data_IF_600886264376
#
_entry.id   IF_600886264376
#
_cell.length_a   1.000
_cell.length_b   1.000
_cell.length_c   1.000
_cell.angle_alpha   90.00
_cell.angle_beta   90.00
_cell.angle_gamma   90.00
#
_symmetry.space_group_name_H-M   'P 1'
#
loop_
_entity.id
_entity.type
_entity.pdbx_description
1 polymer ?
#
# COMPACT_ATOMS: atom_id res chain seq x y z
N UNK A 1 -27.80 8.54 -18.17
CA UNK A 1 -26.44 8.23 -17.13
C UNK A 1 -25.80 7.50 -18.46
N UNK A 2 -24.55 7.92 -18.45
CA UNK A 2 -23.48 6.91 -19.35
C UNK A 2 -23.13 5.61 -19.28
N UNK A 3 -23.54 4.70 -20.25
CA UNK A 3 -23.37 3.37 -19.69
C UNK A 3 -21.78 3.43 -19.82
N UNK A 4 -21.03 2.69 -19.19
CA UNK A 4 -19.83 2.70 -19.45
C UNK A 4 -18.86 1.92 -20.72
N UNK A 5 -20.29 0.72 -21.04
CA UNK A 5 -19.80 -0.15 -21.99
C UNK A 5 -19.81 0.64 -23.30
N UNK A 6 -20.56 1.69 -23.36
CA UNK A 6 -19.98 2.21 -24.86
C UNK A 6 -19.52 3.61 -24.85
N UNK A 7 -18.87 3.97 -23.54
CA UNK A 7 -17.79 5.03 -23.18
C UNK A 7 -16.60 5.13 -24.45
N UNK A 8 -15.85 6.17 -24.75
CA UNK A 8 -15.76 6.44 -26.02
C UNK A 8 -13.94 5.09 -25.79
N UNK A 9 -13.68 5.53 -24.60
CA UNK A 9 -12.40 4.43 -24.18
C UNK A 9 -12.81 3.24 -23.72
N UNK A 10 -13.87 2.86 -23.51
CA UNK A 10 -14.28 1.53 -23.56
C UNK A 10 -13.77 0.67 -24.64
N UNK A 11 -13.66 0.82 -25.77
CA UNK A 11 -12.66 0.17 -26.71
C UNK A 11 -11.63 -0.17 -26.40
N UNK A 12 -10.57 0.59 -25.66
CA UNK A 12 -9.23 0.10 -25.21
C UNK A 12 -9.40 -0.66 -24.59
N UNK A 13 -10.42 -0.74 -23.38
CA UNK A 13 -10.45 -1.98 -22.43
C UNK A 13 -10.88 -3.30 -23.25
N UNK A 14 -11.58 -3.74 -24.25
CA UNK A 14 -11.78 -4.92 -24.55
C UNK A 14 -11.03 -5.21 -25.78
N UNK A 15 -10.54 -4.32 -25.97
CA UNK A 15 -9.06 -4.19 -26.63
C UNK A 15 -8.17 -4.88 -26.50
N UNK A 16 -7.92 -4.98 -25.24
CA UNK A 16 -6.66 -5.38 -24.24
C UNK A 16 -7.24 -6.62 -23.76
N UNK A 17 -8.26 -6.90 -22.97
CA UNK A 17 -9.13 -8.09 -23.01
C UNK A 17 -8.70 -9.00 -23.98
N UNK A 18 -9.13 -8.38 -25.24
CA UNK A 18 -9.14 -9.51 -26.19
C UNK A 18 -7.40 -9.90 -26.78
N UNK A 19 -6.72 -8.32 -27.02
CA UNK A 19 -5.57 -9.10 -27.60
C UNK A 19 -4.32 -9.23 -26.80
N UNK A 20 -4.46 -8.82 -25.23
CA UNK A 20 -3.55 -8.76 -24.36
C UNK A 20 -3.75 -10.51 -23.17
N UNK A 21 -5.17 -10.89 -23.32
CA UNK A 21 -5.82 -11.77 -22.05
C UNK A 21 -6.16 -12.72 -22.91
N UNK A 22 -6.77 -12.97 -24.46
CA UNK A 22 -6.98 -13.32 -25.24
C UNK A 22 -8.35 -14.12 -24.80
N UNK A 23 -9.23 -13.09 -24.44
CA UNK A 23 -11.13 -13.09 -24.14
C UNK A 23 -11.85 -13.57 -25.51
N UNK A 24 -12.26 -14.37 -25.46
CA UNK A 24 -13.18 -15.17 -26.80
C UNK A 24 -14.79 -13.93 -26.85
N UNK A 25 -15.27 -13.97 -27.68
CA UNK A 25 -16.08 -13.43 -28.02
C UNK A 25 -17.56 -13.57 -27.04
N UNK A 26 -17.88 -14.32 -26.63
CA UNK A 26 -18.30 -14.92 -24.77
C UNK A 26 -18.28 -13.87 -23.91
N UNK A 27 -16.72 -14.20 -23.56
CA UNK A 27 -16.28 -13.22 -22.57
C UNK A 27 -16.30 -11.75 -22.54
N UNK A 28 -15.74 -11.44 -23.87
CA UNK A 28 -15.74 -9.58 -24.41
C UNK A 28 -17.69 -9.31 -24.29
N UNK A 29 -18.62 -10.37 -24.53
CA UNK A 29 -19.92 -9.95 -24.16
C UNK A 29 -20.60 -9.72 -22.40
N UNK A 30 -19.73 -10.92 -21.91
CA UNK A 30 -19.75 -10.93 -20.59
C UNK A 30 -18.95 -9.47 -19.83
N UNK A 31 -17.76 -8.95 -20.07
CA UNK A 31 -17.25 -8.01 -19.42
C UNK A 31 -18.11 -6.35 -20.21
N UNK A 32 -18.45 -6.79 -21.29
CA UNK A 32 -19.68 -5.58 -21.73
C UNK A 32 -20.86 -5.04 -21.11
N UNK A 33 -21.50 -6.86 -20.92
CA UNK A 33 -22.51 -6.54 -19.67
C UNK A 33 -22.55 -6.08 -18.31
N UNK A 34 -21.45 -6.97 -17.91
CA UNK A 34 -20.93 -5.89 -16.59
C UNK A 34 -20.45 -4.11 -16.76
N UNK A 35 -19.38 -3.58 -17.73
CA UNK A 35 -19.55 -2.34 -17.74
C UNK A 35 -21.10 -1.63 -18.15
N UNK A 36 -21.75 -2.25 -18.50
CA UNK A 36 -23.48 -1.73 -18.98
C UNK A 36 -24.34 -1.46 -17.70
N UNK A 37 -23.70 -2.20 -16.13
CA UNK A 37 -24.38 -2.38 -15.38
C UNK A 37 -23.65 -1.14 -14.19
N UNK A 38 -22.19 -1.00 -14.77
CA UNK A 38 -21.31 -0.24 -13.60
C UNK A 38 -22.06 1.73 -13.76
N UNK A 39 -21.83 1.67 -12.34
CA UNK A 39 -22.07 3.68 -12.12
C UNK A 39 -21.33 4.39 -12.13
N UNK A 40 -21.79 5.23 -12.60
CA UNK A 40 -20.61 6.46 -12.09
C UNK A 40 -20.69 7.28 -10.79
N UNK A 41 -19.54 7.33 -10.40
CA UNK A 41 -19.55 7.79 -9.04
C UNK A 41 -18.10 9.27 -9.06
N UNK A 42 -18.59 10.45 -9.70
CA UNK A 42 -17.57 11.26 -9.87
C UNK A 42 -16.93 11.84 -8.38
N UNK A 43 -17.67 11.62 -7.26
CA UNK A 43 -16.75 11.71 -5.89
C UNK A 43 -15.73 10.81 -5.80
N UNK A 44 -15.51 9.99 -6.19
CA UNK A 44 -14.59 9.01 -5.96
C UNK A 44 -13.55 9.58 -6.53
N UNK A 45 -13.47 10.62 -7.66
CA UNK A 45 -12.35 11.47 -8.27
C UNK A 45 -11.88 12.62 -7.41
N UNK A 46 -12.70 13.22 -6.68
CA UNK A 46 -12.65 13.89 -5.92
C UNK A 46 -12.17 13.99 -4.27
N UNK A 47 -12.26 13.00 -3.91
CA UNK A 47 -11.12 12.12 -2.87
C UNK A 47 -10.22 11.68 -2.98
N UNK A 48 -9.89 11.07 -4.03
CA UNK A 48 -8.60 10.64 -4.54
C UNK A 48 -7.75 12.04 -4.63
N UNK A 49 -8.55 13.23 -4.87
CA UNK A 49 -7.38 14.23 -4.85
C UNK A 49 -7.36 15.13 -3.48
N UNK A 50 -7.85 15.01 -2.58
CA UNK A 50 -7.78 15.33 -1.46
C UNK A 50 -7.16 14.54 -0.16
N UNK A 51 -5.91 13.83 -0.76
CA UNK A 51 -4.96 12.85 0.03
C UNK A 51 -4.84 13.86 1.25
N UNK A 52 -4.65 13.09 2.40
CA UNK A 52 -4.36 13.90 4.10
C UNK A 52 -2.69 14.64 4.19
N UNK A 53 -2.05 13.44 3.45
CA UNK A 53 -0.74 13.70 3.33
C UNK A 53 -0.06 14.99 2.68
N UNK A 54 -1.41 15.69 1.87
CA UNK A 54 -1.00 17.49 1.31
C UNK A 54 -1.67 18.26 2.06
N UNK A 55 -2.14 18.38 3.11
CA UNK A 55 -2.30 19.45 4.38
C UNK A 55 -2.12 19.20 5.77
N UNK A 56 -1.75 17.87 6.06
CA UNK A 56 -1.49 17.39 7.53
C UNK A 56 -0.47 18.02 7.92
N UNK A 57 0.18 17.93 9.24
CA UNK A 57 1.52 17.84 9.30
C UNK A 57 1.26 16.54 9.93
N UNK A 58 3.02 15.84 10.45
CA UNK A 58 2.87 14.80 10.66
C UNK A 58 2.25 14.78 12.02
N UNK A 59 2.53 15.80 13.50
CA UNK A 59 1.86 15.47 14.01
C UNK A 59 0.09 15.04 14.52
N UNK A 60 -0.49 15.90 12.96
CA UNK A 60 -2.10 15.54 12.82
C UNK A 60 -2.09 14.11 12.24
N UNK A 61 -1.09 13.82 11.34
CA UNK A 61 -0.88 12.40 11.09
C UNK A 61 -0.78 10.92 11.37
N UNK A 62 0.16 11.57 12.68
CA UNK A 62 0.71 10.67 13.78
C UNK A 62 -0.72 10.05 14.47
N UNK A 63 -1.91 10.81 14.60
CA UNK A 63 -3.16 10.54 15.74
C UNK A 63 -3.70 9.28 14.90
N UNK A 64 -3.82 8.79 13.64
CA UNK A 64 -3.67 7.41 13.34
C UNK A 64 -3.09 6.09 14.08
N UNK A 65 -2.04 6.28 14.41
CA UNK A 65 -1.76 5.34 15.60
C UNK A 65 -1.96 5.82 17.00
N UNK A 66 -3.58 5.22 16.98
CA UNK A 66 -4.19 5.33 18.41
C UNK A 66 -4.28 4.20 18.91
N UNK A 67 -4.12 4.24 20.19
CA UNK A 67 -4.32 2.88 21.34
C UNK A 67 -4.95 2.11 21.21
N UNK A 68 -6.13 1.96 20.20
CA UNK A 68 -6.77 0.85 19.90
C UNK A 68 -6.20 0.27 18.78
N UNK A 69 -5.52 0.75 17.97
CA UNK A 69 -4.90 0.47 16.20
C UNK A 69 -3.59 -0.18 17.18
N UNK A 70 -2.75 -0.06 17.79
CA UNK A 70 -1.66 -0.86 18.83
C UNK A 70 -2.36 -1.74 19.41
N UNK A 71 -3.58 -2.25 20.16
CA UNK A 71 -3.46 -3.37 21.03
C UNK A 71 -4.57 -4.01 19.99
N UNK A 72 -4.78 -4.00 18.63
CA UNK A 72 -5.61 -4.71 18.37
C UNK A 72 -4.58 -5.82 17.17
N UNK A 73 -3.40 -4.48 17.13
CA UNK A 73 -2.59 -5.24 15.84
C UNK A 73 -1.64 -6.28 17.00
N UNK A 74 -1.00 -6.07 18.34
CA UNK A 74 -0.38 -6.69 19.10
C UNK A 74 -1.67 -7.73 19.60
N UNK A 75 -2.77 -7.79 19.55
CA UNK A 75 -3.91 -9.34 19.18
C UNK A 75 -3.99 -9.94 18.09
N UNK A 76 -3.43 -9.07 16.89
CA UNK A 76 -3.28 -9.88 15.96
C UNK A 76 -1.88 -10.86 15.60
N UNK A 77 -0.71 -10.48 16.34
CA UNK A 77 -0.19 -11.43 16.90
C UNK A 77 0.27 -12.72 17.45
N UNK A 78 -0.91 -12.52 18.28
CA UNK A 78 -1.46 -13.84 18.99
C UNK A 78 -2.22 -14.85 18.24
N UNK A 79 -2.97 -14.13 17.64
CA UNK A 79 -3.91 -14.96 16.92
C UNK A 79 -3.46 -15.23 15.41
N UNK A 80 -2.64 -14.94 15.34
CA UNK A 80 -1.87 -15.76 13.92
C UNK A 80 -0.40 -15.85 14.03
N UNK A 81 -0.12 -16.26 15.05
CA UNK A 81 1.38 -16.38 15.32
C UNK A 81 2.29 -17.36 14.12
N UNK A 82 1.65 -18.55 13.89
CA UNK A 82 1.94 -19.49 12.73
C UNK A 82 1.95 -19.04 11.37
N UNK A 83 0.98 -18.08 11.00
CA UNK A 83 1.00 -17.56 9.96
C UNK A 83 2.04 -16.40 10.02
N UNK A 84 2.21 -15.57 10.56
CA UNK A 84 3.56 -14.46 10.91
C UNK A 84 4.91 -15.04 11.10
N UNK A 85 4.80 -15.65 12.01
CA UNK A 85 6.52 -16.75 12.00
C UNK A 85 6.48 -17.09 10.25
N UNK A 86 5.33 -18.05 9.54
CA UNK A 86 5.88 -18.22 8.27
C UNK A 86 6.17 -16.89 7.46
N UNK A 87 5.44 -15.94 7.54
CA UNK A 87 5.98 -14.53 6.63
C UNK A 87 7.27 -14.49 6.45
N UNK A 88 7.68 -13.99 8.20
CA UNK A 88 9.05 -13.66 8.96
C UNK A 88 10.34 -14.70 8.48
N UNK A 89 9.95 -16.03 7.90
CA UNK A 89 11.04 -17.10 7.54
C UNK A 89 10.90 -17.16 6.21
N UNK A 90 9.81 -16.93 5.41
CA UNK A 90 10.18 -17.24 3.96
C UNK A 90 10.33 -15.72 3.93
N UNK A 91 9.62 -14.56 3.76
CA UNK A 91 10.08 -13.11 2.80
C UNK A 91 10.54 -12.62 3.58
N UNK A 92 11.08 -12.59 5.07
CA UNK A 92 12.51 -11.67 5.96
C UNK A 92 11.07 -10.66 6.81
N UNK A 93 10.15 -10.36 6.72
CA UNK A 93 9.24 -9.25 7.12
C UNK A 93 8.86 -9.61 8.27
N UNK A 94 9.17 -8.70 9.19
CA UNK A 94 8.71 -8.69 10.60
C UNK A 94 6.87 -9.13 10.95
N UNK A 95 6.62 -9.65 11.60
CA UNK A 95 5.47 -9.99 12.35
C UNK A 95 4.92 -8.87 12.22
N UNK A 96 5.38 -7.53 13.22
CA UNK A 96 4.55 -6.39 13.83
C UNK A 96 4.17 -5.68 12.02
N UNK A 97 5.72 -5.41 11.29
CA UNK A 97 5.11 -5.06 10.31
C UNK A 97 4.10 -5.10 9.08
N UNK A 98 4.14 -6.62 9.38
CA UNK A 98 2.23 -7.00 8.79
C UNK A 98 1.07 -6.75 9.04
N UNK A 99 1.52 -6.49 10.41
CA UNK A 99 0.18 -6.13 11.46
C UNK A 99 0.01 -4.80 11.09
N UNK A 100 1.16 -4.04 11.39
CA UNK A 100 1.03 -2.42 10.94
C UNK A 100 0.27 -1.75 9.69
N UNK A 101 0.85 -3.02 8.40
CA UNK A 101 0.47 -2.67 7.14
C UNK A 101 -1.48 -3.09 7.17
N UNK A 102 -1.69 -3.88 7.93
CA UNK A 102 -3.18 -4.25 7.91
C UNK A 102 -4.15 -3.46 8.51
N UNK A 103 -2.76 -2.90 9.93
CA UNK A 103 -3.79 -2.10 10.71
C UNK A 103 -4.26 -0.39 10.15
N UNK A 104 -2.94 -0.21 9.42
CA UNK A 104 -3.14 1.00 8.60
C UNK A 104 -4.16 1.00 7.30
N UNK A 105 -4.22 0.29 6.93
CA UNK A 105 -5.52 0.03 5.31
C UNK A 105 -6.34 -0.46 5.73
N UNK A 106 -6.85 -0.95 6.84
CA UNK A 106 -8.25 -1.75 7.30
C UNK A 106 -8.36 -1.88 8.05
N UNK A 107 -7.53 -1.73 9.46
CA UNK A 107 -8.29 -1.83 11.17
C UNK A 107 -8.24 -3.48 10.67
N UNK A 108 -7.14 -3.73 10.44
CA UNK A 108 -7.27 -5.57 10.27
C UNK A 108 -8.39 -6.02 9.99
N UNK A 109 -8.92 -5.75 8.72
CA UNK A 109 -9.49 -6.54 7.83
C UNK A 109 -11.22 -6.10 8.63
N UNK A 110 -11.61 -5.02 9.23
CA UNK A 110 -12.88 -4.69 9.59
C UNK A 110 -13.08 -3.36 8.83
N UNK A 111 -12.68 -2.77 7.78
CA UNK A 111 -12.85 -1.43 6.88
C UNK A 111 -11.97 -2.08 5.56
N UNK A 112 -12.53 -2.75 4.65
CA UNK A 112 -11.94 -3.42 3.60
C UNK A 112 -12.44 -2.61 2.48
N UNK A 113 -13.67 -1.07 2.51
CA UNK A 113 -14.56 -0.88 1.98
C UNK A 113 -15.39 -1.51 1.21
N UNK A 114 -16.73 -0.50 0.87
CA UNK A 114 -18.09 -0.84 0.30
C UNK A 114 -18.41 -0.54 -0.90
N UNK A 115 -17.56 -0.04 -1.78
CA UNK A 115 -17.51 0.70 -3.16
C UNK A 115 -17.59 -0.67 -4.16
N UNK A 116 -18.63 -0.89 -4.88
CA UNK A 116 -18.47 -1.95 -5.85
C UNK A 116 -16.66 -1.52 -6.15
N UNK A 117 -16.32 -2.94 -6.54
CA UNK A 117 -14.67 -2.03 -7.28
C UNK A 117 -14.86 -2.11 -8.89
N UNK A 118 -16.29 -2.66 -9.54
CA UNK A 118 -16.47 -2.40 -10.33
C UNK A 118 -16.69 -0.95 -11.26
N UNK A 119 -17.49 -0.16 -10.39
CA UNK A 119 -18.07 1.33 -10.42
C UNK A 119 -16.63 1.75 -9.97
N UNK A 120 -15.46 1.51 -8.94
CA UNK A 120 -15.03 2.52 -8.45
C UNK A 120 -13.96 2.71 -9.94
N UNK A 121 -13.16 1.49 -10.38
CA UNK A 121 -12.74 1.49 -11.55
C UNK A 121 -12.97 1.72 -12.63
N UNK A 122 -14.29 1.46 -13.34
CA UNK A 122 -14.94 2.05 -14.37
C UNK A 122 -14.91 3.59 -14.42
N UNK A 123 -15.38 4.41 -13.24
CA UNK A 123 -15.21 5.72 -13.16
C UNK A 123 -13.60 6.27 -13.32
N UNK A 124 -12.88 5.95 -12.16
CA UNK A 124 -11.30 6.41 -12.62
C UNK A 124 -11.06 5.93 -13.57
N UNK A 125 -11.07 4.90 -14.39
CA UNK A 125 -11.01 4.48 -15.59
C UNK A 125 -11.05 4.82 -16.45
N UNK A 126 -12.29 5.36 -17.16
CA UNK A 126 -12.95 5.65 -17.91
C UNK A 126 -13.04 7.30 -17.60
N UNK A 127 -13.49 8.09 -16.76
CA UNK A 127 -13.24 9.77 -16.40
C UNK A 127 -12.71 10.47 -15.53
N UNK A 128 -11.49 9.78 -15.19
CA UNK A 128 -10.10 10.10 -14.44
C UNK A 128 -9.49 11.67 -15.36
N UNK A 129 -9.20 12.59 -14.96
CA UNK A 129 -8.81 13.85 -15.66
C UNK A 129 -7.07 13.66 -16.18
N UNK A 130 -6.58 12.70 -15.47
CA UNK A 130 -4.91 12.83 -15.31
C UNK A 130 -4.36 11.26 -15.47
N UNK A 131 -5.42 10.42 -14.79
CA UNK A 131 -4.87 8.91 -14.20
C UNK A 131 -5.76 7.54 -14.70
N UNK A 132 -6.44 8.09 -15.82
CA UNK A 132 -7.23 6.73 -16.99
C UNK A 132 -6.19 6.12 -17.29
N UNK A 133 -4.94 6.19 -17.67
CA UNK A 133 -4.49 5.25 -18.37
C UNK A 133 -3.86 4.10 -17.18
N UNK A 134 -3.32 4.51 -16.03
CA UNK A 134 -3.74 3.58 -14.64
C UNK A 134 -4.99 2.73 -14.20
N UNK A 135 -5.70 3.66 -13.63
CA UNK A 135 -7.21 3.25 -13.66
C UNK A 135 -7.61 2.07 -14.77
N UNK A 136 -7.39 2.70 -15.85
CA UNK A 136 -8.23 1.47 -17.12
C UNK A 136 -7.38 0.46 -16.69
N UNK A 137 -6.30 0.14 -16.77
CA UNK A 137 -5.04 -0.54 -16.75
C UNK A 137 -5.66 -1.84 -15.20
N UNK A 138 -5.91 -1.09 -14.45
CA UNK A 138 -6.71 -1.72 -13.04
C UNK A 138 -7.90 -2.40 -13.53
N UNK A 139 -8.42 -1.56 -14.33
CA UNK A 139 -9.86 -2.35 -14.82
C UNK A 139 -9.75 -3.49 -15.54
N UNK A 140 -9.06 -3.44 -16.50
CA UNK A 140 -9.00 -4.90 -17.48
C UNK A 140 -8.30 -5.49 -16.47
N UNK A 141 -7.56 -5.42 -15.30
CA UNK A 141 -7.10 -6.50 -14.55
C UNK A 141 -8.15 -6.90 -13.66
N UNK A 142 -9.18 -6.40 -13.34
CA UNK A 142 -10.33 -6.73 -12.20
C UNK A 142 -11.42 -7.51 -13.52
N UNK A 143 -11.28 -7.29 -14.48
CA UNK A 143 -12.16 -8.25 -15.20
C UNK A 143 -11.59 -9.69 -15.46
N UNK A 144 -10.35 -9.42 -15.78
CA UNK A 144 -9.71 -10.60 -16.13
C UNK A 144 -9.13 -11.45 -14.67
N UNK A 145 -9.72 -11.09 -13.12
CA UNK A 145 -9.40 -11.49 -11.77
C UNK A 145 -10.81 -12.16 -11.85
N UNK A 146 -11.70 -11.04 -12.27
CA UNK A 146 -12.88 -11.70 -12.24
C UNK A 146 -13.13 -13.03 -12.52
N UNK A 147 -12.79 -13.22 -14.35
CA UNK A 147 -12.72 -14.07 -15.20
C UNK A 147 -12.29 -15.11 -14.76
N UNK A 148 -10.76 -14.89 -14.15
CA UNK A 148 -9.76 -16.10 -13.14
C UNK A 148 -10.93 -16.79 -12.06
N UNK A 149 -11.46 -16.24 -11.23
CA UNK A 149 -12.06 -16.43 -9.99
C UNK A 149 -13.36 -17.06 -10.43
N UNK A 150 -14.37 -17.03 -11.45
CA UNK A 150 -15.55 -17.09 -11.75
C UNK A 150 -16.62 -16.33 -10.70
N UNK A 151 -16.08 -15.27 -10.38
CA UNK A 151 -16.71 -14.14 -9.58
C UNK A 151 -17.45 -13.66 -10.65
N UNK A 152 -19.03 -12.69 -10.14
CA UNK A 152 -19.67 -11.73 -10.99
C UNK A 152 -18.99 -10.58 -10.56
N UNK A 153 -18.44 -10.19 -11.57
CA UNK A 153 -17.59 -8.47 -11.10
C UNK A 153 -18.34 -7.57 -10.64
N UNK A 154 -19.98 -7.42 -10.43
CA UNK A 154 -20.85 -6.82 -9.72
C UNK A 154 -20.37 -6.84 -8.25
N UNK A 155 -20.05 -8.09 -7.68
CA UNK A 155 -20.40 -7.91 -6.30
C UNK A 155 -19.02 -7.69 -5.64
N UNK A 156 -17.71 -8.34 -6.09
CA UNK A 156 -16.61 -7.25 -5.18
C UNK A 156 -16.36 -6.06 -4.50
N UNK A 157 -16.11 -5.46 -3.58
CA UNK A 157 -16.92 -4.50 -3.47
C UNK A 157 -15.06 -3.79 -2.35
N UNK A 158 -14.78 -3.16 -2.39
CA UNK A 158 -13.46 -2.62 -1.82
C UNK A 158 -13.18 -0.62 -1.74
N UNK A 159 -12.00 -0.56 -1.65
CA UNK A 159 -12.09 1.14 -1.61
C UNK A 159 -12.86 2.27 -2.61
N UNK A 160 -12.68 3.32 -2.74
CA UNK A 160 -12.98 4.53 -3.55
C UNK A 160 -11.78 4.12 -4.66
N UNK A 161 -10.82 3.65 -4.25
CA UNK A 161 -9.91 3.37 -5.67
C UNK A 161 -9.79 2.19 -6.31
N UNK A 162 -10.86 1.62 -5.95
CA UNK A 162 -10.87 -0.24 -6.45
C UNK A 162 -9.90 -1.22 -5.89
N UNK A 163 -8.90 -0.80 -4.50
CA UNK A 163 -8.32 -1.41 -3.60
C UNK A 163 -9.26 -2.65 -2.84
N UNK A 164 -9.06 -3.78 -2.96
CA UNK A 164 -9.44 -4.98 -2.25
C UNK A 164 -8.81 -5.98 -0.88
N UNK A 165 -9.68 -6.30 -0.57
CA UNK A 165 -9.54 -7.12 0.70
C UNK A 165 -8.83 -6.68 1.99
N UNK A 166 -7.92 -7.04 2.86
CA UNK A 166 -8.01 -7.15 4.25
C UNK A 166 -6.25 -5.96 3.74
N UNK A 167 -5.58 -6.54 3.02
CA UNK A 167 -4.72 -6.23 1.98
C UNK A 167 -4.20 -4.68 1.17
N UNK A 168 -6.10 -4.30 0.89
CA UNK A 168 -5.79 -3.06 0.11
C UNK A 168 -5.42 -3.76 -1.63
N UNK A 169 -5.14 -4.63 -2.25
CA UNK A 169 -4.54 -4.69 -3.31
C UNK A 169 -4.69 -4.45 -4.40
N UNK A 170 -4.43 -3.51 -5.30
CA UNK A 170 -5.22 -3.43 -6.45
C UNK A 170 -5.19 -4.29 -7.67
N UNK A 171 -5.97 -4.53 -8.18
CA UNK A 171 -6.10 -6.10 -8.82
C UNK A 171 -5.05 -6.64 -9.62
N UNK A 172 -4.49 -5.72 -10.42
CA UNK A 172 -3.21 -6.16 -10.65
C UNK A 172 -1.95 -6.99 -9.78
N UNK A 173 -2.02 -6.43 -8.61
CA UNK A 173 -1.40 -6.30 -7.59
C UNK A 173 -1.98 -7.89 -7.08
N UNK A 174 -3.55 -7.73 -6.99
CA UNK A 174 -3.92 -9.59 -6.61
C UNK A 174 -3.93 -10.48 -7.41
N UNK A 175 -4.07 -10.24 -8.97
CA UNK A 175 -3.30 -11.40 -9.78
C UNK A 175 -2.34 -11.87 -9.50
N UNK A 176 -0.87 -11.04 -9.44
CA UNK A 176 0.60 -10.90 -9.34
C UNK A 176 0.79 -11.51 -8.14
N UNK A 177 0.41 -11.38 -6.73
CA UNK A 177 1.44 -11.38 -5.84
C UNK A 177 0.44 -11.72 -4.51
N UNK A 178 -1.16 -12.08 -4.93
CA UNK A 178 -1.84 -12.67 -3.32
C UNK A 178 -1.19 -14.26 -3.81
N UNK A 179 -1.59 -15.15 -2.60
CA UNK A 179 -1.19 -16.40 -2.35
C UNK A 179 -2.53 -16.93 -1.44
N UNK A 180 -2.67 -18.41 -1.69
CA UNK A 180 -3.08 -18.80 -0.73
C UNK A 180 -2.23 -19.79 0.35
N UNK A 181 -2.14 -18.36 1.51
CA UNK A 181 -1.62 -18.75 2.15
C UNK A 181 -2.02 -19.86 3.59
N UNK A 182 -3.12 -19.67 3.41
CA UNK A 182 -3.62 -21.24 4.91
C UNK A 182 -3.61 -22.88 3.76
N UNK A 183 -3.54 -22.38 2.43
CA UNK A 183 -3.26 -23.87 2.06
C UNK A 183 -4.58 -24.74 1.51
N UNK A 184 -5.72 -23.42 1.47
CA UNK A 184 -7.36 -24.36 1.31
C UNK A 184 -7.86 -24.15 -0.09
N UNK A 185 -7.11 -23.57 -0.76
CA UNK A 185 -7.56 -24.39 -1.86
C UNK A 185 -7.70 -22.90 -3.00
N UNK A 186 -8.13 -21.80 -1.91
CA UNK A 186 -8.49 -20.35 -3.04
C UNK A 186 -7.23 -19.13 -2.16
N UNK A 187 -7.38 -18.15 -3.10
CA UNK A 187 -6.86 -16.93 -2.72
C UNK A 187 -8.07 -15.84 -2.33
N UNK A 188 -8.19 -15.53 -1.17
CA UNK A 188 -8.80 -14.65 -0.96
C UNK A 188 -8.62 -13.39 0.08
N UNK A 189 -8.63 -12.29 -0.10
CA UNK A 189 -7.81 -11.57 0.35
C UNK A 189 -8.63 -10.62 0.95
N UNK A 190 -9.89 -11.13 1.51
CA UNK A 190 -10.99 -10.53 2.38
C UNK A 190 -10.36 -11.60 3.68
N UNK A 191 -9.93 -12.93 3.67
CA UNK A 191 -9.47 -13.42 4.40
C UNK A 191 -7.95 -13.35 5.27
N UNK A 192 -7.53 -12.89 6.73
CA UNK A 192 -6.57 -12.36 7.05
C UNK A 192 -5.37 -13.63 6.60
N UNK A 193 -5.61 -14.82 6.99
CA UNK A 193 -4.26 -16.11 6.44
C UNK A 193 -3.77 -14.83 5.05
N UNK A 194 -4.34 -14.66 4.08
CA UNK A 194 -3.84 -14.79 2.46
C UNK A 194 -3.40 -13.40 2.65
N UNK A 195 -4.04 -12.37 3.06
CA UNK A 195 -4.10 -11.18 3.24
C UNK A 195 -2.50 -10.82 3.79
N UNK A 196 -2.13 -12.06 5.27
CA UNK A 196 -0.71 -11.67 5.75
C UNK A 196 0.62 -12.38 5.08
N UNK A 197 -0.16 -13.76 4.16
CA UNK A 197 1.03 -14.37 3.12
C UNK A 197 1.43 -13.00 1.94
N UNK A 198 0.31 -12.28 1.74
CA UNK A 198 0.50 -11.56 0.53
C UNK A 198 0.93 -10.47 0.93
N UNK A 199 1.06 -9.86 1.79
CA UNK A 199 1.26 -8.29 2.32
C UNK A 199 3.09 -8.98 2.34
N UNK A 200 3.68 -9.82 2.71
CA UNK A 200 4.92 -10.87 2.98
C UNK A 200 5.42 -10.95 1.70
N UNK A 201 4.62 -11.57 0.70
CA UNK A 201 5.49 -11.58 -0.73
C UNK A 201 5.02 -9.94 -1.49
N UNK A 202 4.54 -9.32 -1.01
CA UNK A 202 4.52 -8.31 -2.21
C UNK A 202 5.42 -7.61 -1.63
N UNK A 203 6.43 -7.09 -0.45
CA UNK A 203 7.37 -6.35 0.02
C UNK A 203 8.77 -7.28 -0.53
N UNK A 204 8.88 -8.03 -0.89
CA UNK A 204 9.91 -8.90 -1.81
C UNK A 204 9.77 -8.64 -3.22
N UNK A 205 8.59 -9.26 -3.54
CA UNK A 205 8.31 -9.32 -5.45
C UNK A 205 7.76 -8.12 -6.37
N UNK A 206 7.29 -7.26 -5.63
CA UNK A 206 6.37 -6.33 -5.84
C UNK A 206 7.40 -5.30 -6.50
N UNK A 207 8.56 -4.86 -6.18
CA UNK A 207 9.69 -4.28 -6.94
C UNK A 207 10.78 -4.85 -6.35
N UNK A 208 11.14 -5.85 -7.33
CA UNK A 208 13.32 -6.23 -6.17
C UNK A 208 14.14 -5.76 -5.73
N UNK A 209 14.45 -4.45 -6.67
CA UNK A 209 14.97 -3.64 -6.48
C UNK A 209 14.90 -3.28 -5.42
N UNK A 210 13.88 -2.55 -4.84
CA UNK A 210 13.74 -1.99 -3.45
C UNK A 210 12.74 -3.18 -2.63
N UNK A 211 12.82 -4.68 -2.89
CA UNK A 211 12.53 -5.59 -1.88
C UNK A 211 12.97 -5.59 -0.46
N UNK A 212 12.03 -6.25 -0.04
CA UNK A 212 12.36 -5.93 1.69
C UNK A 212 13.94 -6.43 1.82
N UNK A 213 14.85 -6.51 3.00
CA UNK A 213 15.95 -6.66 3.11
C UNK A 213 16.04 -7.32 4.51
N UNK A 214 16.38 -8.59 4.48
CA UNK A 214 15.94 -9.10 6.13
C UNK A 214 17.22 -8.79 7.31
N UNK A 215 16.30 -8.75 8.57
CA UNK A 215 17.08 -8.08 9.80
C UNK A 215 17.85 -6.16 9.05
N UNK A 216 17.42 -5.47 8.23
CA UNK A 216 17.76 -4.34 8.16
C UNK A 216 16.69 -3.12 8.60
N UNK A 217 16.96 -2.62 9.28
CA UNK A 217 16.00 -1.34 9.89
C UNK A 217 15.41 -0.27 8.80
N UNK A 218 14.51 0.17 9.80
CA UNK A 218 13.87 1.08 8.52
C UNK A 218 14.09 2.88 8.35
N UNK A 219 14.57 2.79 9.59
CA UNK A 219 14.96 4.10 10.20
C UNK A 219 15.70 4.36 11.20
N UNK A 220 16.57 5.22 11.23
CA UNK A 220 17.17 5.77 12.51
C UNK A 220 16.84 7.10 12.31
N UNK A 221 16.87 7.98 13.88
CA UNK A 221 16.63 9.05 14.24
C UNK A 221 17.66 9.85 14.19
N UNK A 222 17.42 10.83 13.75
CA UNK A 222 18.44 12.32 13.46
C UNK A 222 18.77 13.32 14.21
N UNK A 223 19.75 13.79 14.73
CA UNK A 223 19.17 15.09 14.99
C UNK A 223 20.35 16.54 14.10
N UNK A 224 19.89 17.40 13.67
CA UNK A 224 20.49 18.38 12.46
C UNK A 224 21.42 19.05 13.95
N UNK A 225 22.15 19.66 13.77
CA UNK A 225 23.29 20.50 14.76
C UNK A 225 23.40 21.60 13.89
N UNK A 226 22.75 22.28 12.84
CA UNK A 226 22.08 23.49 12.31
C UNK A 226 21.43 23.60 11.29
N UNK A 227 20.94 24.63 10.81
CA UNK A 227 19.34 24.70 9.80
C UNK A 227 19.74 24.28 8.52
N UNK A 228 18.93 22.95 8.28
CA UNK A 228 19.28 22.32 6.84
C UNK A 228 19.32 23.05 5.65
N UNK A 229 20.28 22.77 4.78
CA UNK A 229 20.59 23.83 3.12
C UNK A 229 19.34 23.41 2.80
N UNK A 230 18.28 25.08 2.35
CA UNK A 230 17.09 25.00 1.69
C UNK A 230 17.34 24.29 0.01
N UNK A 231 18.39 24.00 -0.52
CA UNK A 231 18.08 23.76 -1.78
C UNK A 231 18.04 21.86 -1.49
N UNK A 232 18.17 21.60 -0.28
CA UNK A 232 18.54 20.16 0.23
C UNK A 232 17.30 19.36 -0.22
N UNK A 233 17.25 18.14 -0.79
CA UNK A 233 16.62 16.98 -1.33
C UNK A 233 15.60 16.47 -0.10
N UNK A 234 14.67 16.45 0.52
CA UNK A 234 14.20 15.63 1.76
C UNK A 234 12.93 14.99 1.15
N UNK A 235 12.54 14.24 1.71
CA UNK A 235 10.99 13.21 1.55
C UNK A 235 10.81 12.49 -0.22
N UNK A 236 12.64 12.09 -0.09
CA UNK A 236 12.63 11.21 -1.64
C UNK A 236 12.20 10.19 -1.82
N UNK A 237 11.67 9.85 -2.69
CA UNK A 237 10.85 8.27 -2.99
C UNK A 237 11.88 7.43 -3.15
N UNK A 238 13.23 7.31 -3.49
CA UNK A 238 14.49 6.09 -3.44
C UNK A 238 16.13 7.02 -2.45
N UNK A 239 16.91 6.38 -1.61
CA UNK A 239 17.86 6.84 -1.06
C UNK A 239 18.95 7.70 -2.12
N UNK A 240 19.17 9.14 -1.73
CA UNK A 240 19.61 10.03 -3.18
C UNK A 240 21.04 10.26 -2.01
N UNK A 241 21.25 9.94 -1.24
CA UNK A 241 22.89 10.05 -0.05
C UNK A 241 23.45 9.17 -0.04
N UNK A 242 24.44 9.09 1.08
CA UNK A 242 25.35 8.06 1.61
C UNK A 242 25.59 8.36 3.22
N UNK A 243 25.49 8.14 3.87
CA UNK A 243 25.56 8.06 5.43
C UNK A 243 26.82 9.27 5.72
N UNK A 244 28.24 8.87 4.76
CA UNK A 244 28.90 10.32 5.12
C UNK A 244 28.63 11.33 4.59
N UNK A 245 27.63 11.87 4.15
CA UNK A 245 27.01 12.78 3.24
C UNK A 245 26.18 13.68 4.65
N UNK A 246 25.77 12.72 5.34
CA UNK A 246 25.39 13.30 6.57
C UNK A 246 26.11 14.42 7.94
N UNK A 247 27.19 14.20 7.68
CA UNK A 247 28.11 14.50 8.67
C UNK A 247 28.20 16.31 8.12
N UNK A 248 28.54 16.62 6.68
CA UNK A 248 28.59 17.42 6.07
C UNK A 248 27.70 18.79 5.92
N UNK A 249 26.16 17.91 6.65
CA UNK A 249 25.30 18.55 6.86
C UNK A 249 25.03 18.90 8.19
N UNK A 250 26.01 18.49 8.93
CA UNK A 250 25.33 18.38 10.51
C UNK A 250 24.47 17.79 11.09
N UNK A 251 24.20 16.79 9.99
CA UNK A 251 23.22 15.99 11.00
C UNK A 251 23.87 14.60 11.53
N UNK A 252 23.18 14.44 12.86
CA UNK A 252 23.88 13.29 13.56
C UNK A 252 23.05 11.65 14.06
N UNK A 253 23.09 10.95 13.85
CA UNK A 253 22.45 9.73 14.07
C UNK A 253 22.68 8.99 15.46
N UNK A 254 21.47 8.37 16.02
CA UNK A 254 21.89 7.70 16.93
C UNK A 254 22.36 6.16 16.79
N UNK A 255 22.43 5.95 15.76
CA UNK A 255 23.40 4.55 15.32
C UNK A 255 24.64 4.89 14.28
N UNK A 256 25.54 4.57 14.03
CA UNK A 256 26.83 4.35 12.99
C UNK A 256 26.67 3.67 11.96
N UNK A 257 26.80 3.96 11.03
CA UNK A 257 26.51 3.13 9.53
C UNK A 257 27.23 3.28 8.67
N UNK A 258 28.11 2.15 7.82
CA UNK A 258 28.85 2.48 6.68
C UNK A 258 29.09 3.57 5.95
N UNK A 259 30.03 4.23 5.73
CA UNK A 259 30.19 5.32 4.93
C UNK A 259 29.30 5.38 3.79
N UNK A 260 29.45 4.65 3.22
CA UNK A 260 28.87 4.23 1.74
C UNK A 260 27.27 3.87 1.90
N UNK A 261 26.45 3.80 3.12
CA UNK A 261 25.62 3.23 3.11
C UNK A 261 24.17 3.71 2.73
N UNK A 262 23.63 3.44 1.73
CA UNK A 262 22.57 4.65 1.06
C UNK A 262 21.40 4.94 2.12
N UNK A 263 21.49 6.25 2.06
CA UNK A 263 20.48 6.68 3.10
C UNK A 263 19.07 8.25 1.97
N UNK A 264 18.59 8.35 2.80
CA UNK A 264 17.84 9.40 2.78
C UNK A 264 16.92 10.29 4.20
N UNK A 265 17.25 11.94 3.62
CA UNK A 265 16.77 12.50 5.03
C UNK A 265 15.18 12.40 4.92
N UNK A 266 14.60 12.44 6.06
CA UNK A 266 12.71 12.76 6.25
C UNK A 266 12.73 14.12 7.11
N UNK A 267 11.97 14.78 6.40
CA UNK A 267 11.79 15.88 7.14
C UNK A 267 10.09 16.13 7.72
N UNK A 268 9.57 15.85 8.85
CA UNK A 268 8.46 15.68 9.20
C UNK A 268 7.89 17.35 9.91
N UNK A 269 7.51 17.68 9.24
CA UNK A 269 6.47 19.34 9.98
C UNK A 269 5.41 18.90 11.27
N UNK A 270 6.16 19.47 12.36
CA UNK A 270 5.19 19.25 13.48
C UNK A 270 4.14 20.45 13.94
N UNK A 271 3.07 20.10 14.24
CA UNK A 271 1.99 21.36 14.57
C UNK A 271 2.48 22.66 15.38
N UNK A 272 3.53 23.07 16.17
CA UNK A 272 4.47 23.93 16.94
C UNK A 272 5.33 24.61 15.79
N UNK A 273 5.32 23.89 14.41
CA UNK A 273 6.64 24.82 13.65
C UNK A 273 7.40 24.01 13.37
N UNK A 274 8.11 23.68 14.26
CA UNK A 274 9.34 22.51 14.00
C UNK A 274 9.12 21.70 13.16
N UNK A 275 10.11 20.56 12.93
CA UNK A 275 10.85 19.68 12.07
C UNK A 275 11.06 18.59 12.85
N UNK A 276 10.88 17.00 12.81
CA UNK A 276 11.77 15.85 13.42
C UNK A 276 12.10 15.45 12.12
N UNK A 277 13.36 15.21 12.85
CA UNK A 277 14.34 14.22 11.63
C UNK A 277 14.58 13.03 11.51
N UNK A 278 14.41 12.43 10.30
CA UNK A 278 14.86 11.16 10.55
C UNK A 278 16.03 10.53 9.32
N UNK A 279 16.68 9.52 9.15
CA UNK A 279 17.28 8.97 8.37
C UNK A 279 16.79 7.73 7.55
N UNK A 280 15.88 7.78 6.56
CA UNK A 280 15.32 6.75 5.83
C UNK A 280 16.23 5.20 5.53
N UNK A 281 16.27 4.64 6.07
CA UNK A 281 17.16 3.20 5.50
C UNK A 281 16.51 2.43 4.15
N UNK A 282 16.82 1.79 3.50
CA UNK A 282 16.51 0.65 2.36
C UNK A 282 14.68 0.01 2.81
N UNK A 283 14.72 -0.97 3.97
CA UNK A 283 13.14 -0.96 4.16
C UNK A 283 12.26 -0.18 4.15
N UNK A 284 12.52 1.33 4.55
CA UNK A 284 11.74 2.35 4.78
C UNK A 284 11.21 2.56 2.94
N UNK A 285 12.08 2.42 2.27
CA UNK A 285 11.89 2.92 0.43
C UNK A 285 10.54 1.39 0.14
N UNK A 286 11.01 0.44 0.81
CA UNK A 286 10.49 -0.87 0.18
C UNK A 286 8.71 -0.85 0.79
N UNK A 287 8.67 -0.20 2.03
CA UNK A 287 7.27 0.48 2.80
C UNK A 287 6.37 1.33 1.93
N UNK A 288 7.42 2.15 1.34
CA UNK A 288 6.61 3.48 0.17
C UNK A 288 6.43 2.88 -1.01
N UNK A 289 6.98 1.36 -1.70
CA UNK A 289 6.51 1.13 -2.83
C UNK A 289 5.28 0.41 -2.29
N UNK A 290 4.27 -0.24 -1.17
CA UNK A 290 2.90 -0.15 -1.25
C UNK A 290 2.07 1.55 -1.12
N UNK A 291 2.64 2.22 -0.34
CA UNK A 291 2.01 3.62 -0.64
C UNK A 291 3.20 4.58 -0.51
N UNK A 292 3.14 5.18 -2.08
CA UNK A 292 4.58 6.27 -1.93
C UNK A 292 4.43 7.00 -1.20
N UNK A 293 4.20 7.84 -0.07
CA UNK A 293 3.98 8.43 0.90
C UNK A 293 5.11 8.42 2.19
N UNK A 294 5.51 9.73 2.50
CA UNK A 294 6.39 10.12 3.57
C UNK A 294 6.15 9.39 4.69
N UNK A 295 4.82 9.38 5.24
CA UNK A 295 3.81 9.89 6.21
C UNK A 295 3.05 8.54 6.13
N UNK A 296 3.00 7.96 5.27
CA UNK A 296 2.35 6.31 5.48
C UNK A 296 3.53 5.55 5.34
N UNK A 297 4.52 5.43 5.16
CA UNK A 297 5.58 4.35 5.92
C UNK A 297 6.43 4.84 7.30
N UNK A 298 6.08 6.19 7.68
CA UNK A 298 6.14 6.70 9.19
C UNK A 298 5.11 5.79 9.81
N UNK A 299 3.83 5.65 9.63
CA UNK A 299 2.98 5.66 10.33
C UNK A 299 2.98 3.98 10.43
N UNK A 300 3.70 3.13 9.55
CA UNK A 300 3.83 1.88 9.81
C UNK A 300 4.84 1.58 10.38
N UNK A 301 5.73 1.95 10.21
CA UNK A 301 7.18 2.20 11.22
C UNK A 301 6.66 2.01 12.61
N UNK A 302 6.16 3.66 12.78
CA UNK A 302 5.50 3.88 14.73
C UNK A 302 4.36 2.73 14.99
N UNK A 303 4.13 2.43 14.48
CA UNK A 303 3.04 1.58 14.67
C UNK A 303 3.31 -0.40 14.67
N UNK A 304 4.13 -0.44 14.06
CA UNK A 304 4.86 -1.46 13.96
C UNK A 304 5.80 -1.71 15.03
N UNK A 305 6.60 -0.78 16.02
CA UNK A 305 7.49 -0.29 17.03
C UNK A 305 5.82 -0.47 18.37
N UNK A 306 5.37 0.22 18.04
CA UNK A 306 4.46 0.47 19.33
C UNK A 306 3.60 -1.03 19.48
N UNK A 307 2.94 -2.12 18.39
CA UNK A 307 2.82 -2.94 18.39
C UNK A 307 3.64 -3.86 19.20
N UNK A 308 5.06 -3.68 18.56
CA UNK A 308 5.88 -5.02 18.91
C UNK A 308 5.92 -4.41 20.64
N UNK A 309 6.28 -3.12 21.20
CA UNK A 309 5.88 -3.04 22.78
C UNK A 309 4.66 -3.17 23.51
N UNK A 310 3.53 -3.44 22.98
CA UNK A 310 2.60 -3.31 23.29
C UNK A 310 2.46 -5.35 23.55
N UNK A 311 2.91 -6.15 22.42
CA UNK A 311 2.75 -7.58 22.69
C UNK A 311 3.54 -8.22 24.09
N UNK A 312 5.17 -7.37 23.89
CA UNK A 312 5.44 -7.61 24.87
C UNK A 312 5.15 -7.44 26.51
N UNK A 313 3.95 -6.88 26.46
CA UNK A 313 3.82 -6.63 27.72
C UNK A 313 2.27 -6.95 27.75
N UNK A 314 1.90 -8.11 27.64
CA UNK A 314 0.33 -9.14 27.31
C UNK A 314 0.75 -10.52 27.71
N UNK A 315 1.33 -11.18 28.52
CA UNK A 315 1.63 -12.26 27.93
C UNK A 315 1.21 -13.13 27.44
#
# INVERSE_FOLDING_TARGET
MAQYADHRDAAKVYEALKLDHGFSAEQLAWARSALADAKTLPQLIRQEQTAPERTETWTQYARRIDTARIRDGAALLHKFPRQLAEVEREYGVPPAIVSAVLGIETRYGNITGNVRVLDALATQGLDHPTRTPFFRSELVAFLVLAQEKGWDPREPKGSYAGAMGAAQFMPSNYRRLAVDFDRDGEIDLWQLPDAIGSIGRYFVDYRPKLGWRRGEPLLVRASASRELPRDLKVNQREPDLTYADLAALGIKTEVELPAKFPVGILKLPLDDGSDEIWIALHNFYAVMTYNPRVFYAMAVAQLAAAITEEAYKTP
#
